data_IF_241072154533
#
_entry.id   IF_241072154533
#
_cell.length_a   1.000
_cell.length_b   1.000
_cell.length_c   1.000
_cell.angle_alpha   90.00
_cell.angle_beta   90.00
_cell.angle_gamma   90.00
#
_symmetry.space_group_name_H-M   'P 1'
#
loop_
_entity.id
_entity.type
_entity.pdbx_description
1 polymer ?
#
# COMPACT_ATOMS: atom_id res chain seq x y z
N UNK A 1 14.87 -9.13 -22.58
CA UNK A 1 14.78 -8.01 -21.23
C UNK A 1 13.25 -8.09 -21.11
N UNK A 2 13.09 -8.95 -19.71
CA UNK A 2 11.53 -8.83 -19.88
C UNK A 2 10.86 -7.28 -18.83
N UNK A 3 9.66 -7.05 -19.19
CA UNK A 3 9.14 -5.74 -18.80
C UNK A 3 8.76 -6.16 -17.41
N UNK A 4 9.05 -5.11 -16.69
CA UNK A 4 8.75 -4.72 -14.91
C UNK A 4 7.64 -5.26 -14.78
N UNK A 5 7.07 -4.93 -15.67
CA UNK A 5 5.30 -5.85 -15.25
C UNK A 5 5.56 -7.03 -15.38
N UNK A 6 6.16 -8.01 -16.63
CA UNK A 6 6.19 -9.42 -16.20
C UNK A 6 6.87 -9.53 -15.46
N UNK A 7 7.99 -9.14 -14.60
CA UNK A 7 8.55 -9.52 -13.18
C UNK A 7 7.71 -9.64 -12.73
N UNK A 8 6.78 -8.36 -12.37
CA UNK A 8 5.80 -8.06 -11.10
C UNK A 8 4.63 -9.31 -11.08
N UNK A 9 4.22 -9.83 -12.59
CA UNK A 9 3.49 -10.78 -12.86
C UNK A 9 3.37 -12.22 -12.28
N UNK A 10 5.71 -12.24 -13.02
CA UNK A 10 6.06 -13.68 -12.40
C UNK A 10 5.91 -14.04 -10.81
N UNK A 11 6.73 -13.15 -10.17
CA UNK A 11 6.33 -13.07 -8.65
C UNK A 11 5.30 -14.26 -7.90
N UNK A 12 5.50 -15.04 -8.00
CA UNK A 12 4.07 -15.83 -6.73
C UNK A 12 4.91 -16.49 -6.05
N UNK A 13 4.62 -16.46 -4.85
CA UNK A 13 4.85 -18.14 -3.70
C UNK A 13 6.53 -18.14 -3.12
N UNK A 14 7.21 -19.23 -3.42
CA UNK A 14 8.07 -18.95 -2.82
C UNK A 14 9.48 -18.26 -3.36
N UNK A 15 9.34 -17.23 -4.12
CA UNK A 15 10.10 -16.51 -5.17
C UNK A 15 9.74 -15.07 -4.34
N UNK A 16 9.04 -14.44 -3.47
CA UNK A 16 8.94 -13.28 -2.93
C UNK A 16 10.26 -12.88 -2.14
N UNK A 17 11.38 -11.94 -2.73
CA UNK A 17 12.52 -11.02 -2.21
C UNK A 17 11.84 -10.75 -0.66
N UNK A 18 12.74 -11.02 0.06
CA UNK A 18 12.57 -10.51 1.54
C UNK A 18 13.39 -9.06 1.47
N UNK A 19 12.67 -8.35 2.39
CA UNK A 19 13.40 -7.32 2.71
C UNK A 19 13.82 -6.53 4.26
N UNK A 20 14.70 -6.91 4.71
CA UNK A 20 14.81 -6.80 6.19
C UNK A 20 15.11 -5.44 7.05
N UNK A 21 15.56 -4.66 5.61
CA UNK A 21 16.47 -3.30 6.16
C UNK A 21 15.56 -1.99 6.27
N UNK A 22 13.95 -2.46 5.80
CA UNK A 22 12.81 -1.20 5.85
C UNK A 22 12.82 -0.35 6.85
N UNK A 23 13.56 0.88 6.82
CA UNK A 23 13.20 1.64 8.52
C UNK A 23 12.56 2.52 7.80
N UNK A 24 12.20 3.40 6.94
CA UNK A 24 11.17 4.65 6.71
C UNK A 24 10.77 4.40 5.31
N UNK A 25 9.78 4.49 4.89
CA UNK A 25 8.79 4.46 3.72
C UNK A 25 8.87 5.83 3.26
N UNK A 26 8.99 6.51 2.36
CA UNK A 26 9.06 8.18 1.56
C UNK A 26 8.03 8.49 2.11
N UNK A 27 7.69 9.61 2.23
CA UNK A 27 6.31 10.32 2.47
C UNK A 27 5.30 10.16 1.04
N UNK A 28 5.67 10.59 -0.15
CA UNK A 28 4.71 10.20 -1.68
C UNK A 28 4.23 9.11 -0.99
N UNK A 29 4.54 7.54 -0.63
CA UNK A 29 3.58 6.67 -0.57
C UNK A 29 2.89 6.94 0.59
N UNK A 30 2.84 7.39 1.62
CA UNK A 30 1.83 7.00 2.56
C UNK A 30 0.37 7.20 2.46
N UNK A 31 -0.10 8.10 1.28
CA UNK A 31 -1.41 7.98 1.04
C UNK A 31 -1.65 7.30 -0.31
N UNK A 32 -0.81 6.73 -1.03
CA UNK A 32 -0.68 5.50 -1.90
C UNK A 32 -2.01 4.75 -1.62
N UNK A 33 -2.08 4.06 -0.36
CA UNK A 33 -3.06 3.05 0.39
C UNK A 33 -3.94 4.16 1.76
N UNK A 34 -5.15 3.63 1.74
CA UNK A 34 -5.83 3.89 3.14
C UNK A 34 -4.95 2.91 4.04
N UNK A 35 -4.97 4.16 5.34
CA UNK A 35 -4.14 3.61 6.73
C UNK A 35 -4.97 2.12 6.93
N UNK A 36 -6.37 2.49 7.20
CA UNK A 36 -7.18 1.16 7.17
C UNK A 36 -6.45 -0.30 6.40
N UNK A 37 -6.90 -0.06 5.16
CA UNK A 37 -5.98 -1.51 4.45
C UNK A 37 -4.85 -1.55 4.54
N UNK A 38 -4.06 -0.62 5.01
CA UNK A 38 -2.66 -0.77 5.45
C UNK A 38 -2.32 -1.50 7.05
N UNK A 39 -3.30 -0.99 7.58
CA UNK A 39 -3.49 -1.91 9.33
C UNK A 39 -4.31 -3.22 8.84
N UNK A 40 -5.46 -3.50 8.07
CA UNK A 40 -6.06 -4.69 8.03
C UNK A 40 -5.26 -5.73 7.27
N UNK A 41 -4.24 -5.55 6.18
CA UNK A 41 -3.78 -6.38 5.20
C UNK A 41 -1.97 -6.46 5.70
N UNK A 42 -1.28 -5.71 6.61
CA UNK A 42 -0.20 -5.56 6.87
C UNK A 42 0.98 -5.27 6.22
N UNK A 43 -0.07 -4.28 4.82
CA UNK A 43 1.00 -3.93 3.72
C UNK A 43 1.58 -2.35 3.59
N UNK A 44 2.35 -2.73 2.94
CA UNK A 44 2.46 -0.72 2.90
C UNK A 44 3.35 -0.70 1.29
N UNK A 45 3.13 0.39 0.48
CA UNK A 45 3.65 0.79 -0.93
C UNK A 45 4.92 1.45 -0.41
N UNK A 46 6.16 1.16 -0.91
CA UNK A 46 7.40 1.56 -0.29
C UNK A 46 8.05 2.09 -1.81
N UNK A 47 7.57 1.80 -2.97
CA UNK A 47 8.09 2.10 -4.61
C UNK A 47 6.91 2.10 -5.49
N UNK A 48 7.74 2.47 -6.73
CA UNK A 48 6.85 2.55 -7.93
C UNK A 48 7.78 2.81 -9.06
N UNK A 49 7.38 1.93 -10.02
CA UNK A 49 8.34 2.38 -10.95
C UNK A 49 7.56 1.32 -12.24
N UNK A 50 7.76 2.06 -13.22
CA UNK A 50 7.23 1.68 -14.49
C UNK A 50 5.57 1.01 -14.66
N UNK A 51 4.64 1.46 -13.91
CA UNK A 51 3.52 1.52 -13.77
C UNK A 51 3.37 -0.72 -12.80
N UNK A 52 4.83 -0.23 -12.09
CA UNK A 52 4.20 -1.07 -10.66
C UNK A 52 4.90 -0.79 -9.55
N UNK A 53 3.79 -1.00 -8.68
CA UNK A 53 4.22 -0.85 -7.14
C UNK A 53 4.67 -1.54 -6.28
N UNK A 54 5.96 -1.60 -5.96
CA UNK A 54 6.59 -2.64 -4.92
C UNK A 54 5.73 -1.82 -3.69
N UNK A 55 5.13 -3.27 -2.95
CA UNK A 55 4.41 -3.69 -2.08
C UNK A 55 5.02 -4.43 -0.90
N UNK A 56 5.55 -3.78 0.00
CA UNK A 56 5.88 -4.74 1.28
C UNK A 56 4.59 -5.32 1.95
N UNK A 57 4.57 -6.68 2.36
CA UNK A 57 3.86 -7.52 2.87
C UNK A 57 4.51 -8.57 4.02
N UNK A 58 3.72 -8.96 4.80
CA UNK A 58 4.39 -9.75 5.82
C UNK A 58 3.82 -11.32 5.31
N UNK A 59 2.93 -11.40 5.01
CA UNK A 59 2.86 -12.97 4.67
C UNK A 59 2.79 -13.29 2.88
N UNK A 60 3.84 -14.45 2.99
CA UNK A 60 4.04 -14.82 1.37
C UNK A 60 2.49 -15.57 0.84
N UNK A 61 1.45 -15.56 1.86
CA UNK A 61 0.51 -16.84 1.25
C UNK A 61 -0.98 -15.90 0.73
N UNK A 62 -0.39 -14.90 1.13
CA UNK A 62 -1.89 -13.87 1.15
C UNK A 62 -2.00 -13.15 -0.71
N UNK A 63 -2.02 -14.40 -1.56
CA UNK A 63 -2.35 -13.76 -2.76
C UNK A 63 -3.27 -12.72 -3.16
N UNK A 64 -4.28 -13.28 -2.22
CA UNK A 64 -5.85 -12.32 -2.18
C UNK A 64 -5.78 -11.03 -1.98
N UNK A 65 -4.56 -10.72 -1.33
CA UNK A 65 -4.47 -9.42 -0.38
C UNK A 65 -3.33 -8.39 -1.93
N UNK A 66 -2.53 -9.40 -2.40
CA UNK A 66 -1.90 -8.85 -3.74
C UNK A 66 -2.93 -8.38 -5.06
N UNK A 67 -3.80 -9.25 -4.82
CA UNK A 67 -5.02 -9.16 -6.13
C UNK A 67 -6.11 -7.96 -5.48
N UNK A 68 -6.43 -7.94 -4.36
CA UNK A 68 -7.67 -6.84 -4.01
C UNK A 68 -6.38 -5.68 -4.24
N UNK A 69 -5.44 -5.58 -3.75
CA UNK A 69 -3.98 -4.13 -4.33
C UNK A 69 -4.49 -4.25 -5.65
N UNK A 70 -4.16 -5.12 -6.70
CA UNK A 70 -4.07 -4.76 -8.24
C UNK A 70 -5.47 -3.98 -8.81
N UNK A 71 -6.34 -4.75 -8.49
CA UNK A 71 -7.46 -4.28 -8.41
C UNK A 71 -7.56 -2.52 -7.86
N UNK A 72 -7.57 -2.34 -6.67
CA UNK A 72 -7.61 -0.87 -5.76
C UNK A 72 -6.96 -0.28 -6.25
N UNK A 73 -5.50 -0.24 -6.82
CA UNK A 73 -4.77 0.64 -7.65
C UNK A 73 -4.65 0.67 -8.88
N UNK A 74 -5.19 -0.24 -9.60
CA UNK A 74 -5.09 -0.04 -10.69
C UNK A 74 -3.69 -0.31 -11.46
N UNK A 75 -2.51 -1.02 -10.69
CA UNK A 75 -1.53 -1.61 -10.85
C UNK A 75 -1.18 -2.94 -10.63
N UNK A 76 0.00 -2.98 -11.09
CA UNK A 76 0.93 -4.01 -11.48
C UNK A 76 1.52 -4.13 -10.15
N UNK A 77 1.47 -5.11 -9.25
CA UNK A 77 1.92 -5.29 -7.75
C UNK A 77 3.33 -6.10 -7.58
N UNK A 78 4.38 -5.54 -7.56
CA UNK A 78 5.73 -6.36 -7.12
C UNK A 78 5.70 -6.43 -5.50
N UNK A 79 5.52 -7.72 -4.67
CA UNK A 79 5.25 -8.02 -3.43
C UNK A 79 6.98 -7.86 -2.54
N UNK A 80 7.35 -7.98 -1.85
CA UNK A 80 8.37 -7.72 -1.22
C UNK A 80 7.97 -8.20 0.60
N UNK A 81 8.74 -8.99 0.95
CA UNK A 81 8.67 -9.61 2.40
C UNK A 81 9.20 -8.80 3.33
N UNK A 82 8.46 -8.25 4.54
CA UNK A 82 9.44 -7.95 5.38
C UNK A 82 8.55 -8.22 6.95
N UNK A 83 9.36 -8.31 7.80
CA UNK A 83 8.97 -8.99 9.09
C UNK A 83 7.66 -8.50 9.64
N UNK A 84 7.01 -9.12 10.62
CA UNK A 84 5.95 -8.37 11.22
C UNK A 84 5.97 -7.32 11.98
N UNK A 85 6.97 -7.49 13.05
CA UNK A 85 7.39 -6.46 14.09
C UNK A 85 7.86 -4.81 13.25
N UNK A 86 8.67 -4.91 11.97
CA UNK A 86 8.69 -3.84 11.33
C UNK A 86 7.66 -3.20 10.56
N UNK A 87 6.91 -4.25 10.13
CA UNK A 87 5.66 -3.75 9.26
C UNK A 87 4.92 -2.76 10.54
N UNK A 88 4.39 -3.40 11.66
CA UNK A 88 3.72 -2.26 12.46
C UNK A 88 4.44 -1.24 12.68
N UNK A 89 5.59 -1.15 13.21
CA UNK A 89 6.43 -0.07 13.19
C UNK A 89 6.59 1.18 12.01
N UNK A 90 6.21 0.83 10.73
CA UNK A 90 6.23 1.21 9.45
C UNK A 90 4.61 2.03 9.72
N UNK A 91 3.69 0.99 9.66
CA UNK A 91 2.18 1.53 9.84
C UNK A 91 1.88 2.31 10.51
N UNK A 92 2.48 2.36 12.23
CA UNK A 92 2.86 3.18 13.26
C UNK A 92 3.38 4.70 12.96
N UNK A 93 4.29 4.66 12.06
CA UNK A 93 4.99 5.68 11.34
C UNK A 93 4.46 6.69 10.83
N UNK A 94 3.79 5.62 9.89
CA UNK A 94 2.43 6.55 8.94
C UNK A 94 1.41 7.43 9.54
N UNK A 95 0.66 6.66 10.29
CA UNK A 95 -0.33 6.68 11.66
C UNK A 95 -0.07 8.07 12.25
N UNK A 96 1.32 7.88 12.51
CA UNK A 96 1.78 9.45 13.67
C UNK A 96 1.25 10.75 12.43
N UNK A 97 2.33 9.97 11.12
CA UNK A 97 2.63 11.56 10.17
C UNK A 97 0.92 12.19 9.56
N UNK A 98 0.29 10.98 9.82
CA UNK A 98 -1.44 11.29 9.13
C UNK A 98 -1.91 12.67 10.37
N UNK A 99 -1.42 11.88 11.52
CA UNK A 99 -2.03 12.36 12.90
C UNK A 99 -2.02 13.97 13.08
N UNK A 100 -0.14 14.10 12.78
CA UNK A 100 0.66 15.34 13.29
C UNK A 100 -0.08 16.27 12.00
N UNK A 101 -0.19 15.82 10.75
CA UNK A 101 -1.12 16.99 9.72
C UNK A 101 -2.15 17.07 9.65
N UNK A 102 -3.19 16.19 10.31
CA UNK A 102 -4.64 16.44 10.85
C UNK A 102 -4.20 17.69 11.74
N UNK A 103 -3.63 17.58 12.42
CA UNK A 103 -3.53 18.85 14.06
C UNK A 103 -2.94 19.82 13.26
N UNK A 104 -2.13 20.03 12.34
CA UNK A 104 -1.42 21.08 11.85
C UNK A 104 -2.16 21.60 10.55
N UNK A 105 -3.21 20.47 9.71
CA UNK A 105 -3.93 21.39 8.70
C UNK A 105 -5.45 21.79 9.22
N UNK A 106 -5.24 21.87 11.19
CA UNK A 106 -6.21 22.82 11.62
C UNK A 106 -6.42 23.99 11.16
N UNK A 107 -5.39 24.83 10.44
CA UNK A 107 -4.54 25.64 9.57
C UNK A 107 -5.00 25.14 7.95
N UNK A 108 -6.17 26.10 7.28
CA UNK A 108 -6.62 25.55 5.85
C UNK A 108 -4.91 26.02 5.50
N UNK A 109 -4.33 24.83 4.65
CA UNK A 109 -3.60 24.70 3.74
C UNK A 109 -3.90 24.77 2.63
N UNK A 110 -4.62 25.67 1.32
CA UNK A 110 -5.10 24.94 0.16
C UNK A 110 -4.19 24.43 -1.38
N UNK A 111 -3.91 23.42 -0.43
CA UNK A 111 -3.43 22.32 -1.48
C UNK A 111 -4.30 20.83 -1.88
N UNK A 112 -5.01 20.45 -1.91
CA UNK A 112 -5.75 19.01 -2.68
C UNK A 112 -6.90 19.24 -3.45
N UNK A 113 -6.70 19.68 -4.77
CA UNK A 113 -7.52 19.10 -6.20
C UNK A 113 -6.87 18.09 -6.62
N UNK A 114 -7.00 16.77 -6.09
CA UNK A 114 -6.72 15.71 -7.00
C UNK A 114 -7.91 14.35 -6.74
N UNK A 115 -8.73 14.36 -7.59
CA UNK A 115 -9.96 13.51 -7.20
C UNK A 115 -10.13 12.26 -7.31
N UNK A 116 -10.34 11.96 -5.62
CA UNK A 116 -10.82 10.55 -5.73
C UNK A 116 -12.34 10.24 -5.98
N UNK A 117 -12.72 9.89 -6.74
CA UNK A 117 -13.69 9.29 -7.61
C UNK A 117 -14.92 8.33 -6.93
N UNK A 118 -15.45 9.11 -5.81
CA UNK A 118 -17.13 8.01 -5.78
C UNK A 118 -17.21 6.67 -5.79
N UNK A 119 -16.32 5.87 -6.09
CA UNK A 119 -16.30 4.39 -5.26
C UNK A 119 -16.59 3.79 -4.00
N UNK A 120 -15.97 4.37 -3.13
CA UNK A 120 -16.38 4.45 -1.53
C UNK A 120 -17.91 3.99 -1.27
N UNK A 121 -18.95 4.40 -2.28
CA UNK A 121 -20.36 3.87 -2.21
C UNK A 121 -20.52 2.72 -1.99
N UNK A 122 -20.02 1.92 -3.13
CA UNK A 122 -20.51 0.61 -3.66
C UNK A 122 -20.09 -0.46 -2.50
N UNK A 123 -18.93 -0.36 -1.76
CA UNK A 123 -18.47 -1.86 -0.65
C UNK A 123 -19.39 -1.67 0.24
N UNK A 124 -20.13 -0.81 1.02
CA UNK A 124 -21.12 -1.02 2.16
C UNK A 124 -22.54 -1.78 1.83
N UNK A 125 -22.96 -1.79 0.61
CA UNK A 125 -24.33 -1.94 -0.27
C UNK A 125 -24.34 -3.26 -0.63
N UNK A 126 -23.11 -4.24 -0.45
CA UNK A 126 -22.98 -5.68 -0.64
C UNK A 126 -22.84 -6.57 -0.16
N UNK A 127 -22.84 -6.36 1.39
CA UNK A 127 -22.19 -7.38 2.35
C UNK A 127 -23.75 -7.49 3.16
N UNK A 128 -24.49 -7.64 2.68
CA UNK A 128 -25.59 -7.54 3.50
C UNK A 128 -26.68 -8.40 3.13
N UNK A 129 -26.37 -9.21 1.93
CA UNK A 129 -27.34 -9.68 1.00
C UNK A 129 -27.00 -11.38 1.13
#
# INVERSE_FOLDING_TARGET
MGTMKEIADSVRGSLIPQFCILRRVPLRYHRVLPLKVMKQHQCIVIGAAQGVLTVAITDRQNTAVIESLRRLTGHAIFPVLVGQASMRLLIRRIERCQQSKRAFCRRPSNYEKYNISRTLLYITSKWNQ
#
